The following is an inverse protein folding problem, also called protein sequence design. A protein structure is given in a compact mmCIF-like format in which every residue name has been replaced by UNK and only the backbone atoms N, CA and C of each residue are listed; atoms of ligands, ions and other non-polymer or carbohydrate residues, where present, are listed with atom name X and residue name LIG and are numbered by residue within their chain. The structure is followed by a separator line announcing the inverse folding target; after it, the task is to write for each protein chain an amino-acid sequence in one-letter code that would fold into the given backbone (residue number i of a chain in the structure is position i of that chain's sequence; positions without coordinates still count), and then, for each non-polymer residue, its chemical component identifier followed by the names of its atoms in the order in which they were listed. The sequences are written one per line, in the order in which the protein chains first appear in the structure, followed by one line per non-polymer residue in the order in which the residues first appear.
data_IF_798673323805
#
_entry.id   IF_798673323805
#
_cell.length_a   1.000
_cell.length_b   1.000
_cell.length_c   1.000
_cell.angle_alpha   90.00
_cell.angle_beta   90.00
_cell.angle_gamma   90.00
#
_symmetry.space_group_name_H-M   'P 1'
#
loop_
_entity.id
_entity.type
_entity.pdbx_description
1 polymer ?
#
# COMPACT_ATOMS: atom_id res chain seq x y z
N UNK A 1 6.26 40.02 -0.06
CA UNK A 1 6.11 38.90 -1.15
C UNK A 1 7.11 37.25 -0.83
N UNK A 2 8.69 37.85 0.07
CA UNK A 2 9.12 36.36 0.25
C UNK A 2 8.27 35.51 1.23
N UNK A 3 8.00 35.66 1.58
CA UNK A 3 6.95 34.94 3.32
C UNK A 3 5.96 34.24 2.11
N UNK A 4 5.08 35.18 0.96
CA UNK A 4 4.14 34.02 0.43
C UNK A 4 4.82 33.28 -0.17
N UNK A 5 5.74 33.68 -1.00
CA UNK A 5 6.66 32.14 -1.84
C UNK A 5 6.71 31.51 -1.09
N UNK A 6 7.29 31.52 0.22
CA UNK A 6 7.42 30.39 0.92
C UNK A 6 6.26 29.50 1.52
N UNK A 7 5.52 30.22 2.00
CA UNK A 7 4.16 29.70 2.39
C UNK A 7 3.58 29.08 1.38
N UNK A 8 3.86 29.20 -0.14
CA UNK A 8 3.26 28.22 -1.16
C UNK A 8 4.72 27.16 -1.52
N UNK A 9 5.28 27.65 -1.36
CA UNK A 9 6.51 26.23 -1.54
C UNK A 9 6.21 25.04 -0.54
N UNK A 10 6.34 25.38 0.41
CA UNK A 10 6.19 24.72 1.89
C UNK A 10 4.18 23.61 1.75
N UNK A 11 3.36 24.84 1.57
CA UNK A 11 2.23 24.20 1.14
C UNK A 11 2.39 23.11 -0.19
N UNK A 12 2.75 23.07 -0.93
CA UNK A 12 2.94 22.30 -2.14
C UNK A 12 3.85 21.23 -1.51
N UNK A 13 4.86 21.32 -1.10
CA UNK A 13 5.58 20.51 -0.32
C UNK A 13 4.89 19.35 0.25
N UNK A 14 4.32 19.80 1.12
CA UNK A 14 3.03 19.27 2.23
C UNK A 14 2.87 18.39 1.54
N UNK A 15 1.36 18.89 0.10
CA UNK A 15 0.86 18.27 -0.16
C UNK A 15 1.31 17.05 -1.88
N UNK A 16 2.47 17.67 -2.15
CA UNK A 16 3.05 16.99 -2.97
C UNK A 16 3.71 15.33 -2.17
N UNK A 17 4.00 15.85 -0.84
CA UNK A 17 4.74 14.70 -0.18
C UNK A 17 3.48 13.35 0.37
N UNK A 18 2.41 13.84 0.59
CA UNK A 18 1.44 13.47 0.93
C UNK A 18 0.62 12.53 -0.30
N UNK A 19 0.48 12.78 -1.09
CA UNK A 19 0.36 12.29 -2.70
C UNK A 19 1.32 11.48 -2.63
N UNK A 20 2.76 11.61 -3.00
CA UNK A 20 3.68 10.14 -2.68
C UNK A 20 3.39 9.54 -1.75
N UNK A 21 3.55 9.47 -0.52
CA UNK A 21 3.21 8.81 0.20
C UNK A 21 1.69 8.07 0.08
N UNK A 22 1.04 8.47 -0.48
CA UNK A 22 -0.87 7.84 -1.17
C UNK A 22 -0.28 7.06 -2.03
N UNK A 23 -0.03 7.36 -3.30
CA UNK A 23 0.36 6.25 -4.24
C UNK A 23 2.11 5.07 -3.94
N UNK A 24 2.87 5.36 -2.91
CA UNK A 24 3.55 4.64 -2.46
C UNK A 24 2.93 3.31 -1.68
N UNK A 25 1.83 3.82 -0.92
CA UNK A 25 1.14 2.98 0.22
C UNK A 25 0.61 1.90 -1.30
N UNK A 26 -0.34 2.47 -1.99
CA UNK A 26 -1.12 1.80 -2.88
C UNK A 26 -0.38 0.81 -4.17
N UNK A 27 1.07 1.16 -4.69
CA UNK A 27 1.16 0.32 -5.33
C UNK A 27 2.43 -0.62 -4.89
N UNK A 28 2.39 -0.64 -3.02
CA UNK A 28 2.86 -1.63 -2.52
C UNK A 28 1.69 -2.72 -2.19
N UNK A 29 0.42 -1.73 -1.65
CA UNK A 29 -0.66 -2.96 -2.09
C UNK A 29 -0.98 -3.48 -2.93
N UNK A 30 -1.08 -2.94 -4.39
CA UNK A 30 -1.43 -4.14 -5.12
C UNK A 30 -0.29 -4.76 -5.88
N UNK A 31 0.48 -4.62 -5.83
CA UNK A 31 2.08 -5.26 -5.63
C UNK A 31 1.98 -6.73 -5.09
N UNK A 32 2.00 -6.69 -3.69
CA UNK A 32 1.65 -7.37 -2.97
C UNK A 32 0.15 -8.26 -2.98
N UNK A 33 -1.00 -7.77 -3.34
CA UNK A 33 -2.34 -8.75 -3.69
C UNK A 33 -1.94 -9.29 -4.57
N UNK A 34 -1.23 -8.90 -5.80
CA UNK A 34 -1.21 -9.65 -7.15
C UNK A 34 0.03 -11.04 -6.54
N UNK A 35 1.31 -10.61 -5.72
CA UNK A 35 2.12 -11.51 -5.32
C UNK A 35 1.52 -12.45 -4.72
N UNK A 36 -0.06 -12.22 -3.63
CA UNK A 36 -0.41 -13.14 -2.95
C UNK A 36 -1.38 -14.11 -4.11
N UNK A 37 -2.01 -12.79 -4.81
CA UNK A 37 -2.85 -14.32 -5.99
C UNK A 37 -2.43 -15.18 -6.63
N UNK A 38 -0.86 -14.78 -6.66
CA UNK A 38 -0.16 -16.11 -7.02
C UNK A 38 0.16 -17.32 -6.69
N UNK A 39 -0.11 -17.06 -5.18
CA UNK A 39 -0.22 -18.09 -4.19
C UNK A 39 -0.86 -18.43 -3.73
N UNK A 40 -2.62 -18.16 -4.20
CA UNK A 40 -3.45 -18.23 -3.60
C UNK A 40 -3.86 -19.68 -3.71
N UNK A 41 -3.25 -20.66 -4.64
CA UNK A 41 -4.04 -22.24 -4.80
C UNK A 41 -3.14 -23.26 -4.24
N UNK A 42 -1.72 -22.61 -3.36
CA UNK A 42 -1.26 -23.18 -2.43
C UNK A 42 -1.84 -23.06 -1.18
N UNK A 43 -3.04 -22.39 -0.57
CA UNK A 43 -3.19 -21.80 0.55
C UNK A 43 -2.98 -20.91 1.49
N UNK A 44 -3.88 -20.04 2.12
CA UNK A 44 -3.72 -18.70 2.81
C UNK A 44 -2.37 -18.29 3.42
N UNK A 45 -1.53 -19.52 3.91
CA UNK A 45 -0.55 -19.00 4.27
C UNK A 45 0.67 -19.03 3.50
N UNK A 46 0.39 -19.39 2.63
CA UNK A 46 1.27 -19.55 1.13
C UNK A 46 1.43 -18.18 0.74
N UNK A 47 0.54 -17.62 0.26
CA UNK A 47 -0.31 -16.19 -0.05
C UNK A 47 0.29 -15.01 0.95
N UNK A 48 -0.27 -15.30 2.24
CA UNK A 48 0.40 -14.67 3.21
C UNK A 48 1.59 -13.99 3.34
N UNK A 49 2.62 -15.49 3.36
CA UNK A 49 3.82 -15.56 3.36
C UNK A 49 4.81 -14.70 2.20
N UNK A 50 4.17 -14.93 1.08
CA UNK A 50 4.31 -14.32 -0.44
C UNK A 50 4.40 -12.51 0.02
N UNK A 51 3.06 -12.21 0.31
CA UNK A 51 2.62 -11.02 0.62
C UNK A 51 3.39 -10.05 1.84
N UNK A 52 4.22 -10.55 2.26
CA UNK A 52 4.70 -10.33 3.57
C UNK A 52 6.26 -10.01 2.62
N UNK A 53 6.75 -10.95 2.01
CA UNK A 53 8.61 -10.54 1.49
C UNK A 53 8.27 -9.60 0.55
N UNK A 54 7.01 -9.40 -0.53
CA UNK A 54 6.88 -7.97 -1.08
C UNK A 54 6.47 -6.72 -0.82
N UNK A 55 5.62 -7.02 0.55
CA UNK A 55 5.70 -5.62 1.07
C UNK A 55 6.81 -5.36 1.84
N UNK A 56 7.66 -6.13 2.36
CA UNK A 56 8.85 -5.91 3.05
C UNK A 56 9.81 -5.00 1.85
N UNK A 57 9.84 -5.63 0.49
CA UNK A 57 10.87 -5.07 -0.25
C UNK A 57 10.13 -3.48 -0.58
N UNK A 58 9.33 -3.79 -0.65
CA UNK A 58 8.41 -2.28 -0.92
C UNK A 58 8.61 -1.14 0.11
N UNK A 59 8.96 -2.00 1.03
CA UNK A 59 9.46 -0.83 2.27
C UNK A 59 7.70 -0.28 3.16
N UNK A 60 7.31 -1.17 2.45
CA UNK A 60 5.50 -1.08 3.84
C UNK A 60 5.74 -2.21 5.03
N UNK A 61 4.77 -2.33 5.87
CA UNK A 61 4.00 -3.08 6.86
C UNK A 61 3.04 -3.84 6.21
N UNK A 62 2.53 -5.37 6.57
CA UNK A 62 1.16 -5.86 6.08
C UNK A 62 0.43 -5.17 7.79
N UNK A 63 -0.51 -5.34 7.35
CA UNK A 63 -1.73 -5.43 8.36
C UNK A 63 -2.24 -5.89 8.60
N UNK A 64 -3.05 -6.44 7.22
CA UNK A 64 -3.83 -7.35 7.01
C UNK A 64 -3.44 -8.35 6.09
N UNK A 65 -3.87 -9.71 6.20
CA UNK A 65 -4.01 -10.35 4.61
C UNK A 65 -5.33 -11.22 4.82
N UNK A 66 -6.44 -11.33 3.96
CA UNK A 66 -7.06 -12.22 3.99
C UNK A 66 -6.97 -13.04 2.91
N UNK A 67 -7.71 -13.96 2.87
CA UNK A 67 -7.49 -15.17 1.37
C UNK A 67 -8.76 -15.53 1.51
N UNK A 68 -10.24 -15.56 0.56
CA UNK A 68 -11.39 -16.20 0.50
C UNK A 68 -11.76 -16.30 -1.00
N UNK A 69 -12.04 -17.72 -1.07
CA UNK A 69 -12.18 -18.47 -2.80
C UNK A 69 -11.36 -17.94 -3.47
N UNK A 70 -9.74 -17.72 -4.05
CA UNK A 70 -8.63 -17.47 -4.22
C UNK A 70 -8.31 -16.05 -4.65
N UNK A 71 -9.62 -15.13 -3.60
CA UNK A 71 -9.37 -13.93 -3.60
C UNK A 71 -8.45 -13.19 -2.70
N UNK A 72 -7.59 -12.08 -2.97
CA UNK A 72 -6.49 -12.32 -1.82
C UNK A 72 -6.72 -10.90 -1.38
N UNK A 73 -7.37 -10.02 -0.06
CA UNK A 73 -7.22 -8.89 0.05
C UNK A 73 -5.78 -8.58 1.26
N UNK A 74 -4.93 -7.23 0.53
CA UNK A 74 -4.14 -6.98 1.49
C UNK A 74 -4.15 -5.75 2.34
N UNK A 75 -4.04 -5.43 3.24
CA UNK A 75 -3.50 -3.86 3.95
C UNK A 75 -2.36 -4.01 3.91
N UNK A 76 -1.93 -3.26 3.73
CA UNK A 76 -0.26 -2.39 3.83
C UNK A 76 -0.44 -0.62 4.80
N UNK A 77 1.13 -0.68 5.69
CA UNK A 77 1.03 0.78 5.30
C UNK A 77 2.73 0.92 5.04
N UNK A 78 3.04 2.43 4.53
CA UNK A 78 3.72 2.81 4.36
C UNK A 78 4.63 4.48 5.18
N UNK A 79 5.31 3.99 5.82
CA UNK A 79 6.16 4.79 6.90
C UNK A 79 5.69 6.49 6.20
N UNK A 80 5.51 7.47 6.73
CA UNK A 80 5.18 8.74 5.89
C UNK A 80 6.48 9.33 6.69
N UNK A 81 7.09 10.40 5.41
CA UNK A 81 8.62 11.19 5.89
C UNK A 81 8.27 12.17 6.78
N UNK A 82 6.87 12.89 6.67
CA UNK A 82 6.36 13.40 7.83
C UNK A 82 5.90 13.00 9.44
N UNK A 83 6.40 11.65 9.66
CA UNK A 83 6.39 11.06 10.80
C UNK A 83 6.39 11.99 11.97
N UNK A 84 7.34 12.35 12.19
CA UNK A 84 7.70 13.49 12.84
C UNK A 84 6.90 14.72 13.03
N UNK A 85 6.50 14.86 12.62
CA UNK A 85 5.42 16.30 12.38
C UNK A 85 3.76 15.89 12.47
N UNK A 86 3.74 14.68 13.21
CA UNK A 86 2.28 14.15 13.28
C UNK A 86 1.44 13.17 12.21
N UNK A 87 2.27 13.63 11.37
CA UNK A 87 1.72 12.60 9.64
C UNK A 87 1.93 11.13 10.15
N UNK A 88 0.33 10.45 10.51
CA UNK A 88 0.29 9.05 10.24
C UNK A 88 0.81 8.06 9.09
N UNK A 89 1.44 6.49 9.41
CA UNK A 89 1.51 5.96 8.51
C UNK A 89 0.31 6.20 7.25
N UNK A 90 0.72 6.06 5.94
CA UNK A 90 0.11 6.03 4.57
C UNK A 90 -0.28 4.63 4.89
N UNK A 91 -1.39 4.25 4.60
CA UNK A 91 -2.28 3.46 4.74
C UNK A 91 -3.38 2.98 3.21
N UNK A 92 -3.13 1.83 3.00
CA UNK A 92 -3.69 1.48 1.65
C UNK A 92 -4.17 0.22 1.93
N UNK A 93 -5.53 -0.45 1.09
CA UNK A 93 -5.19 -1.68 0.59
C UNK A 93 -5.46 -2.28 -1.24
N UNK A 94 -5.58 -3.32 -1.56
CA UNK A 94 -6.02 -4.05 -2.31
C UNK A 94 -5.96 -5.21 -2.51
N UNK A 95 -7.41 -5.40 -3.50
CA UNK A 95 -7.82 -6.85 -3.68
C UNK A 95 -7.35 -7.31 -4.84
N UNK A 96 -6.75 -8.72 -5.05
CA UNK A 96 -6.53 -9.82 -6.37
C UNK A 96 -7.18 -11.21 -6.22
N UNK A 97 -7.85 -11.29 -7.30
CA UNK A 97 -8.23 -12.84 -7.12
C UNK A 97 -8.47 -13.07 -9.13
N UNK A 98 -9.25 -13.85 -9.21
CA UNK A 98 -9.56 -14.48 -10.84
C UNK A 98 -10.76 -13.47 -11.17
N UNK A 99 -10.68 -13.37 -12.36
CA UNK A 99 -12.02 -13.16 -13.30
C UNK A 99 -13.24 -14.05 -13.09
N UNK A 100 -14.05 -13.96 -12.00
CA UNK A 100 -15.18 -14.65 -11.86
C UNK A 100 -15.81 -14.91 -13.53
N UNK A 101 -16.31 -15.61 -14.66
CA UNK A 101 -16.94 -15.45 -15.71
C UNK A 101 -18.35 -15.81 -15.26
N UNK A 102 -19.00 -14.62 -14.80
CA UNK A 102 -20.29 -14.65 -14.72
C UNK A 102 -21.03 -14.14 -16.11
N UNK A 103 -20.94 -15.07 -16.93
CA UNK A 103 -22.08 -14.80 -18.46
C UNK A 103 -22.11 -15.98 -18.79
#
# INVERSE_FOLDING_TARGET
MIVVLLALTAGGAAVGSAVVARHRAQAAADLSALAGAQRALYGAASACDKVAVVARRMGATVNSCVVEDLDVVVGVSVPAMFGRFGVGPARAAARAGPVTGDG
#
